data_IF_463441329936
#
_entry.id   IF_463441329936
#
_cell.length_a   1.000
_cell.length_b   1.000
_cell.length_c   1.000
_cell.angle_alpha   90.00
_cell.angle_beta   90.00
_cell.angle_gamma   90.00
#
_symmetry.space_group_name_H-M   'P 1'
#
loop_
_entity.id
_entity.type
_entity.pdbx_description
1 polymer ?
#
# COMPACT_ATOMS: atom_id res chain seq x y z
N UNK A 1 23.37 -5.24 -6.85
CA UNK A 1 22.78 -4.51 -8.00
C UNK A 1 24.00 -3.70 -8.22
N UNK A 2 23.97 -4.07 -9.65
CA UNK A 2 25.20 -3.58 -10.92
C UNK A 2 24.65 -2.30 -11.59
N UNK A 3 26.02 -1.54 -11.97
CA UNK A 3 25.59 -1.07 -12.75
C UNK A 3 25.77 -1.06 -14.16
N UNK A 4 24.99 -0.50 -15.47
CA UNK A 4 25.12 -0.65 -16.83
C UNK A 4 26.30 -1.08 -17.02
N UNK A 5 27.65 -1.33 -16.55
CA UNK A 5 28.56 -1.70 -16.70
C UNK A 5 29.26 -2.87 -16.19
N UNK A 6 28.18 -3.40 -15.27
CA UNK A 6 28.52 -4.86 -14.41
C UNK A 6 29.10 -4.67 -13.41
N UNK A 7 30.04 -3.42 -12.87
CA UNK A 7 30.50 -3.19 -11.61
C UNK A 7 29.31 -3.08 -10.19
N UNK A 8 29.96 -3.56 -9.31
CA UNK A 8 28.64 -3.54 -8.02
C UNK A 8 28.65 -2.17 -7.48
N UNK A 9 27.13 -1.84 -7.52
CA UNK A 9 26.89 -0.09 -7.28
C UNK A 9 27.21 0.32 -5.33
N UNK A 10 28.11 1.25 -5.41
CA UNK A 10 27.48 1.68 -3.76
C UNK A 10 26.32 2.17 -3.17
N UNK A 11 26.85 2.35 -2.03
CA UNK A 11 25.38 2.54 -1.07
C UNK A 11 24.62 3.82 -1.48
N UNK A 12 25.83 4.66 -1.92
CA UNK A 12 24.98 6.05 -2.61
C UNK A 12 24.56 5.86 -3.78
N UNK A 13 24.53 5.12 -4.87
CA UNK A 13 24.19 5.10 -6.21
C UNK A 13 23.11 4.00 -6.02
N UNK A 14 22.83 2.79 -4.99
CA UNK A 14 21.65 2.38 -4.93
C UNK A 14 20.22 3.67 -4.24
N UNK A 15 20.31 4.59 -4.37
CA UNK A 15 19.47 5.41 -3.46
C UNK A 15 18.87 6.29 -4.80
N UNK A 16 19.77 5.99 -6.30
CA UNK A 16 19.28 7.05 -7.17
C UNK A 16 18.28 5.91 -7.80
N UNK A 17 17.01 6.52 -8.70
CA UNK A 17 17.07 5.55 -9.48
C UNK A 17 17.54 5.03 -10.96
N UNK A 18 16.75 4.22 -11.98
CA UNK A 18 17.66 3.40 -12.96
C UNK A 18 18.41 4.63 -13.74
N UNK A 19 18.04 5.70 -13.32
CA UNK A 19 18.58 6.91 -14.81
C UNK A 19 19.38 7.56 -13.95
N UNK A 20 20.13 6.96 -12.94
CA UNK A 20 21.30 7.95 -12.08
C UNK A 20 20.78 9.38 -11.41
N UNK A 21 20.08 10.17 -12.22
CA UNK A 21 20.01 11.42 -11.74
C UNK A 21 18.43 11.36 -10.49
N UNK A 22 17.56 11.11 -10.13
CA UNK A 22 16.58 11.29 -9.40
C UNK A 22 17.36 10.43 -7.97
N UNK A 23 16.74 10.98 -7.22
CA UNK A 23 17.55 10.17 -6.02
C UNK A 23 15.99 10.17 -5.25
N UNK A 24 15.88 8.73 -4.46
CA UNK A 24 14.61 8.14 -3.90
C UNK A 24 15.26 9.21 -1.99
N UNK A 25 13.79 9.71 -1.93
CA UNK A 25 14.17 10.52 -0.84
C UNK A 25 13.36 9.48 0.13
N UNK A 26 13.79 8.92 1.51
CA UNK A 26 13.53 7.86 1.77
C UNK A 26 12.92 6.72 1.59
N UNK A 27 12.51 5.58 2.40
CA UNK A 27 11.67 4.14 2.18
C UNK A 27 10.64 4.63 1.09
N UNK A 28 10.30 3.39 0.12
CA UNK A 28 9.05 3.83 -0.27
C UNK A 28 7.94 2.60 0.39
N UNK A 29 6.65 3.57 0.69
CA UNK A 29 5.46 2.92 1.62
C UNK A 29 4.06 2.48 0.71
N UNK A 30 3.62 1.14 1.19
CA UNK A 30 2.60 0.58 0.46
C UNK A 30 1.48 1.03 1.37
N UNK A 31 0.49 1.33 0.89
CA UNK A 31 -1.06 1.54 1.70
C UNK A 31 -2.20 1.09 1.43
N UNK A 32 -2.96 0.28 2.10
CA UNK A 32 -4.03 -0.86 1.24
C UNK A 32 -5.14 -0.18 2.52
N UNK A 33 -6.22 -0.05 1.59
CA UNK A 33 -7.93 0.53 2.61
C UNK A 33 -8.47 -0.72 1.79
N UNK A 34 -8.98 -1.49 2.94
CA UNK A 34 -9.95 -2.79 2.83
C UNK A 34 -11.47 -2.72 3.57
N UNK A 35 -12.18 -3.43 3.26
CA UNK A 35 -13.75 -3.51 3.74
C UNK A 35 -13.65 -4.65 4.71
N UNK A 36 -14.72 -4.44 5.17
CA UNK A 36 -15.15 -5.23 6.90
C UNK A 36 -15.67 -6.97 5.87
N UNK A 37 -15.71 -8.19 6.42
CA UNK A 37 -16.34 -9.02 5.54
C UNK A 37 -18.05 -8.80 5.90
N UNK A 38 -18.51 -9.87 5.16
CA UNK A 38 -19.88 -9.95 5.43
C UNK A 38 -20.65 -8.97 5.34
N UNK A 39 -20.48 -7.57 4.97
CA UNK A 39 -21.30 -6.45 4.95
C UNK A 39 -22.38 -6.45 4.12
N UNK A 40 -22.82 -7.31 3.27
CA UNK A 40 -23.81 -7.72 2.34
C UNK A 40 -24.41 -9.34 2.42
N UNK A 41 -25.76 -9.37 2.24
CA UNK A 41 -26.58 -10.50 2.17
C UNK A 41 -26.69 -11.37 0.85
N UNK A 42 -26.10 -12.67 0.86
CA UNK A 42 -26.02 -13.33 -0.02
C UNK A 42 -27.61 -14.12 -1.18
N UNK A 43 -27.79 -13.77 -2.08
CA UNK A 43 -29.20 -14.23 -2.27
C UNK A 43 -29.18 -15.63 -1.77
N UNK A 44 -30.70 -16.51 -1.34
CA UNK A 44 -30.30 -17.84 -0.76
C UNK A 44 -30.13 -18.57 -1.77
N UNK A 45 -30.41 -18.15 -2.98
CA UNK A 45 -30.15 -19.71 -3.98
C UNK A 45 -28.23 -19.25 -4.51
N UNK A 46 -27.88 -18.31 -4.28
CA UNK A 46 -26.18 -18.16 -4.87
C UNK A 46 -25.71 -18.66 -3.49
N UNK A 47 -26.07 -18.66 -2.41
CA UNK A 47 -25.63 -19.26 -1.11
C UNK A 47 -25.49 -20.59 -1.01
N UNK A 48 -26.12 -21.44 -2.19
CA UNK A 48 -25.51 -22.74 -2.12
C UNK A 48 -23.74 -22.60 -3.24
N UNK A 49 -23.63 -21.87 -3.57
CA UNK A 49 -22.55 -21.85 -4.50
C UNK A 49 -21.31 -21.41 -3.94
N UNK A 50 -22.19 -19.97 -3.32
CA UNK A 50 -20.31 -18.89 -2.42
C UNK A 50 -20.91 -18.19 -1.69
N UNK A 51 -21.02 -18.46 -0.07
CA UNK A 51 -21.04 -17.52 0.86
C UNK A 51 -20.57 -16.07 1.36
N UNK A 52 -19.49 -16.05 -0.01
CA UNK A 52 -18.34 -14.88 -0.15
C UNK A 52 -19.29 -13.72 -0.42
N UNK A 53 -19.23 -12.16 -0.07
CA UNK A 53 -20.28 -11.40 -0.28
C UNK A 53 -18.98 -9.96 -0.14
N UNK A 54 -19.06 -8.86 -0.89
CA UNK A 54 -18.22 -7.98 -0.94
C UNK A 54 -18.69 -6.81 -1.61
N UNK A 55 -18.46 -5.61 -0.46
CA UNK A 55 -19.18 -4.56 -1.07
C UNK A 55 -18.19 -3.19 -1.71
N UNK A 56 -18.64 -2.50 -2.17
CA UNK A 56 -17.49 -1.41 -3.17
C UNK A 56 -17.18 -0.80 -1.61
N UNK A 57 -16.35 -0.03 -1.66
CA UNK A 57 -15.56 1.09 -0.97
C UNK A 57 -16.84 2.31 -0.71
N UNK A 58 -16.68 2.89 0.80
CA UNK A 58 -16.84 3.62 1.01
C UNK A 58 -15.58 3.86 2.11
N UNK A 59 -16.04 5.63 2.44
CA UNK A 59 -15.35 6.43 3.72
C UNK A 59 -15.82 6.03 5.41
N UNK A 60 -17.64 5.55 5.25
CA UNK A 60 -17.90 5.09 6.18
C UNK A 60 -18.06 3.32 6.54
N UNK A 61 -17.62 2.91 5.38
CA UNK A 61 -18.01 1.13 5.38
C UNK A 61 -16.11 0.50 5.44
N UNK A 62 -15.40 1.27 5.76
CA UNK A 62 -13.68 0.96 5.57
C UNK A 62 -13.62 -0.19 6.85
N UNK A 63 -12.55 -0.68 7.11
CA UNK A 63 -12.11 -1.56 7.64
C UNK A 63 -10.56 -0.35 8.74
N UNK A 64 -11.50 -0.26 9.96
CA UNK A 64 -10.71 0.21 10.79
C UNK A 64 -9.91 -0.70 11.78
N UNK A 65 -10.47 -1.81 12.32
CA UNK A 65 -9.79 -2.60 13.18
C UNK A 65 -7.71 -3.12 13.07
N UNK A 66 -7.55 -3.19 14.03
CA UNK A 66 -6.12 -3.80 14.23
C UNK A 66 -6.46 -5.23 14.31
N UNK A 67 -5.36 -5.96 13.37
CA UNK A 67 -5.31 -7.34 12.96
C UNK A 67 -3.80 -7.70 13.12
N UNK A 68 -3.83 -9.07 13.48
CA UNK A 68 -2.89 -10.13 13.62
C UNK A 68 -2.52 -10.65 11.79
N UNK A 69 -1.53 -10.58 11.51
CA UNK A 69 -1.20 -11.23 10.21
C UNK A 69 -1.66 -12.37 9.67
N UNK A 70 -2.21 -12.21 8.58
CA UNK A 70 -3.74 -13.24 7.97
C UNK A 70 -4.86 -12.49 8.20
N UNK A 71 -4.82 -10.89 8.41
CA UNK A 71 -6.25 -10.65 8.76
C UNK A 71 -7.12 -11.38 10.27
N UNK A 72 -6.33 -12.15 10.88
CA UNK A 72 -6.74 -12.73 11.72
C UNK A 72 -7.23 -11.64 13.45
N UNK A 73 -7.90 -11.66 13.58
CA UNK A 73 -8.81 -10.96 15.24
C UNK A 73 -7.68 -11.28 15.96
N UNK A 74 -6.81 -9.93 17.18
CA UNK A 74 -5.48 -10.51 18.08
C UNK A 74 -6.32 -10.41 19.13
N UNK A 75 -5.52 -10.97 19.78
CA UNK A 75 -5.67 -11.22 20.98
C UNK A 75 -6.11 -10.25 21.94
N UNK A 76 -6.45 -10.15 23.48
CA UNK A 76 -6.94 -9.06 24.62
C UNK A 76 -5.07 -8.59 24.66
N UNK A 77 -4.80 -7.09 24.57
CA UNK A 77 -3.69 -6.12 24.60
C UNK A 77 -2.94 -6.51 24.00
N UNK A 78 -3.07 -7.10 22.62
CA UNK A 78 -2.23 -6.77 21.90
C UNK A 78 -1.59 -5.84 20.83
N UNK A 79 -0.09 -5.60 21.00
CA UNK A 79 0.81 -4.37 20.49
C UNK A 79 1.87 -4.84 19.11
N UNK A 80 1.15 -4.03 18.33
CA UNK A 80 2.41 -4.74 17.15
C UNK A 80 3.92 -4.58 17.58
N UNK A 81 4.71 -5.40 17.59
CA UNK A 81 6.23 -4.96 17.93
C UNK A 81 7.24 -5.30 16.00
N UNK A 82 6.77 -6.12 15.61
CA UNK A 82 7.81 -6.43 14.00
C UNK A 82 6.62 -5.13 12.98
N UNK A 83 7.75 -5.03 12.42
CA UNK A 83 7.27 -3.99 10.92
C UNK A 83 5.90 -4.80 10.08
N UNK A 84 6.45 -5.92 10.12
CA UNK A 84 4.66 -7.11 9.40
C UNK A 84 4.04 -6.73 10.36
N UNK A 85 3.44 -6.61 11.34
CA UNK A 85 2.59 -6.54 11.97
C UNK A 85 1.89 -4.99 12.32
N UNK A 86 2.95 -4.24 12.48
CA UNK A 86 2.59 -2.96 11.99
C UNK A 86 1.76 -2.67 10.42
N UNK A 87 2.13 -3.54 9.60
CA UNK A 87 0.96 -3.84 8.29
C UNK A 87 0.16 -3.53 8.06
N UNK A 88 -0.62 -4.28 9.44
CA UNK A 88 -1.55 -5.09 9.94
C UNK A 88 -2.79 -4.29 10.94
N UNK A 89 -2.00 -3.06 11.44
CA UNK A 89 -2.31 -1.85 11.93
C UNK A 89 -2.93 -0.80 11.41
N UNK A 90 -4.34 -0.48 11.48
CA UNK A 90 -4.66 0.39 10.97
C UNK A 90 -4.16 2.25 11.64
N UNK A 91 -4.23 2.66 10.63
CA UNK A 91 -3.46 3.98 10.90
C UNK A 91 -4.50 5.27 10.42
N UNK A 92 -5.09 6.25 11.40
CA UNK A 92 -5.78 7.03 10.78
C UNK A 92 -5.16 8.07 9.45
N UNK A 93 -6.10 9.07 9.27
CA UNK A 93 -5.75 9.46 7.99
C UNK A 93 -4.55 10.46 8.74
N UNK A 94 -4.61 11.63 10.15
CA UNK A 94 -3.84 12.08 11.48
C UNK A 94 -2.66 11.55 10.96
N UNK A 95 -3.05 10.44 11.83
CA UNK A 95 -1.30 9.80 12.12
C UNK A 95 -0.50 9.36 10.84
N UNK A 96 -0.81 9.56 9.45
CA UNK A 96 -0.43 9.27 8.10
C UNK A 96 0.31 10.61 7.72
N UNK A 97 -0.40 11.75 8.23
CA UNK A 97 -0.76 13.30 7.93
C UNK A 97 -1.39 13.10 6.45
N UNK A 98 -1.98 11.94 5.73
CA UNK A 98 -2.68 11.27 4.46
C UNK A 98 -3.49 12.20 4.14
N UNK A 99 -3.67 12.65 3.43
CA UNK A 99 -5.23 13.76 2.41
C UNK A 99 -5.44 12.43 1.53
N UNK A 100 -7.18 12.72 1.50
CA UNK A 100 -7.98 11.94 0.58
C UNK A 100 -7.74 12.02 -0.64
N UNK A 101 -7.52 10.23 -1.62
CA UNK A 101 -7.01 10.54 -2.58
C UNK A 101 -8.70 10.15 -3.89
N UNK A 102 -8.52 10.62 -4.67
CA UNK A 102 -9.50 10.68 -5.79
C UNK A 102 -9.14 9.78 -6.98
N UNK A 103 -9.74 8.49 -6.87
CA UNK A 103 -9.88 7.40 -7.93
C UNK A 103 -10.64 7.70 -8.67
N UNK A 104 -10.22 6.36 -9.30
CA UNK A 104 -11.61 5.72 -10.90
C UNK A 104 -13.00 5.60 -10.17
N UNK A 105 -12.41 4.96 -9.54
CA UNK A 105 -14.11 4.00 -9.13
C UNK A 105 -14.63 4.82 -7.42
N UNK A 106 -13.76 5.34 -6.48
CA UNK A 106 -14.15 6.03 -5.24
C UNK A 106 -13.38 7.23 -4.99
N UNK A 107 -13.36 7.77 -3.77
CA UNK A 107 -12.63 8.51 -3.15
C UNK A 107 -11.82 7.93 -1.73
N UNK A 108 -10.76 7.64 -1.86
CA UNK A 108 -9.98 7.15 -0.75
C UNK A 108 -9.82 7.79 0.62
N UNK A 109 -10.14 7.21 1.55
CA UNK A 109 -9.79 8.25 2.96
C UNK A 109 -7.79 8.08 2.75
N UNK A 110 -7.41 9.21 3.34
CA UNK A 110 -6.12 9.48 3.66
C UNK A 110 -5.02 8.35 4.40
N UNK A 111 -6.10 7.79 5.15
CA UNK A 111 -5.53 6.79 6.24
C UNK A 111 -5.45 5.23 5.82
N UNK A 112 -5.09 3.96 6.24
CA UNK A 112 -5.06 2.81 5.75
C UNK A 112 -3.87 1.70 6.68
N UNK A 113 -4.08 0.49 6.07
CA UNK A 113 -2.92 -0.13 6.31
C UNK A 113 -1.79 -0.08 6.15
N UNK A 114 -0.11 0.24 6.60
CA UNK A 114 0.38 0.65 5.76
C UNK A 114 2.18 -0.14 6.30
N UNK A 115 2.63 -0.78 5.15
CA UNK A 115 4.03 -1.69 5.01
C UNK A 115 5.15 -0.80 4.72
N UNK A 116 6.31 -0.34 5.26
CA UNK A 116 7.23 -0.03 4.91
C UNK A 116 8.27 -0.68 4.06
N UNK A 117 8.64 -0.45 2.79
CA UNK A 117 9.06 -1.75 1.70
C UNK A 117 10.68 -1.36 2.33
N UNK A 118 11.12 -0.05 3.06
CA UNK A 118 12.76 -0.01 3.78
C UNK A 118 13.40 0.47 3.08
N UNK A 119 14.29 0.71 3.50
CA UNK A 119 15.33 1.77 2.35
C UNK A 119 16.51 0.67 1.31
N UNK A 120 16.83 -0.36 1.33
CA UNK A 120 17.28 -1.18 0.13
C UNK A 120 16.65 -2.15 -0.45
N UNK A 121 16.59 -2.40 -1.21
CA UNK A 121 15.88 -3.18 -2.43
C UNK A 121 15.76 -4.92 -1.75
N UNK A 122 17.11 -5.10 -0.94
CA UNK A 122 16.88 -6.40 -0.11
C UNK A 122 16.07 -6.50 0.66
N UNK A 123 16.08 -5.38 1.34
CA UNK A 123 14.72 -5.13 2.41
C UNK A 123 13.15 -5.34 1.85
N UNK A 124 13.42 -4.50 1.12
CA UNK A 124 11.70 -4.57 -0.11
C UNK A 124 11.35 -5.92 -0.76
N UNK A 125 12.26 -6.72 -0.94
CA UNK A 125 11.96 -7.95 -1.87
C UNK A 125 11.68 -8.77 -0.02
N UNK A 126 12.48 -8.24 1.04
CA UNK A 126 12.35 -9.50 1.32
C UNK A 126 10.59 -9.45 2.55
N UNK A 127 10.64 -8.08 2.62
CA UNK A 127 8.85 -7.19 3.00
C UNK A 127 7.85 -7.81 2.05
N UNK A 128 8.34 -7.71 0.59
CA UNK A 128 7.40 -8.26 -0.43
C UNK A 128 6.62 -9.56 -0.36
N UNK A 129 7.81 -10.33 0.26
CA UNK A 129 7.62 -11.52 0.35
C UNK A 129 6.69 -12.01 2.04
N UNK A 130 7.19 -11.39 3.03
CA UNK A 130 6.09 -11.41 4.15
C UNK A 130 4.79 -11.25 3.60
N UNK A 131 4.91 -9.63 3.22
CA UNK A 131 3.22 -9.50 2.70
C UNK A 131 2.32 -10.34 1.86
N UNK A 132 3.18 -11.13 1.20
CA UNK A 132 2.72 -12.20 0.13
C UNK A 132 2.26 -13.39 0.89
N UNK A 133 3.09 -14.00 1.67
CA UNK A 133 3.34 -15.19 2.69
C UNK A 133 2.30 -14.75 3.68
N UNK A 134 1.60 -13.61 4.11
CA UNK A 134 0.81 -13.06 5.25
C UNK A 134 -0.64 -12.82 4.82
N UNK A 135 -0.88 -12.90 3.52
CA UNK A 135 -2.05 -12.84 2.25
C UNK A 135 -2.45 -11.22 3.17
N UNK A 136 -1.61 -9.93 2.83
CA UNK A 136 -1.98 -8.98 3.15
C UNK A 136 -2.55 -8.38 1.94
N UNK A 137 -2.67 -8.23 0.92
CA UNK A 137 -3.72 -8.76 -0.23
C UNK A 137 -4.56 -9.58 -0.28
N UNK A 138 -5.69 -9.18 0.19
CA UNK A 138 -6.87 -9.87 0.15
C UNK A 138 -8.51 -9.59 -0.55
N UNK A 139 -9.51 -10.94 -1.32
CA UNK A 139 -10.48 -9.87 -1.47
C UNK A 139 -11.36 -8.94 -0.90
N UNK A 140 -11.11 -8.70 -0.15
CA UNK A 140 -11.63 -7.40 0.64
C UNK A 140 -11.14 -5.75 0.71
N UNK A 141 -9.68 -6.32 -0.25
CA UNK A 141 -8.80 -5.00 -0.47
C UNK A 141 -9.39 -4.48 -1.48
N UNK A 142 -9.71 -2.99 -1.46
CA UNK A 142 -10.34 -2.06 -2.27
C UNK A 142 -9.22 -1.08 -3.33
N UNK A 143 -8.00 -0.59 -2.62
CA UNK A 143 -7.09 0.02 -3.26
C UNK A 143 -5.88 -0.59 -2.25
N UNK A 144 -4.67 -0.04 -2.68
CA UNK A 144 -3.13 -0.21 -2.89
C UNK A 144 -2.67 1.01 -3.30
N UNK A 145 -1.76 1.82 -2.87
CA UNK A 145 -0.91 2.50 -3.17
C UNK A 145 -0.03 2.56 -2.78
N UNK A 146 1.23 3.16 -3.81
CA UNK A 146 2.54 2.73 -3.68
C UNK A 146 3.19 4.42 -3.67
N UNK A 147 3.68 4.89 -2.24
CA UNK A 147 4.21 5.73 -2.42
C UNK A 147 5.62 5.70 -2.66
N UNK A 148 6.48 7.17 -3.11
CA UNK A 148 7.36 7.66 -2.75
C UNK A 148 7.82 8.95 -3.09
N UNK A 149 8.49 9.58 -2.78
CA UNK A 149 9.14 10.62 -3.50
C UNK A 149 10.67 10.37 -4.10
N UNK A 150 10.93 11.23 -5.21
CA UNK A 150 11.98 11.60 -5.54
C UNK A 150 12.15 12.51 -5.90
N UNK A 151 13.91 13.34 -5.42
CA UNK A 151 14.11 14.31 -5.67
C UNK A 151 15.76 14.50 -7.10
N UNK A 152 15.33 15.58 -7.86
CA UNK A 152 16.54 15.75 -8.63
C UNK A 152 17.31 16.82 -8.74
N UNK A 153 18.57 17.12 -8.52
CA UNK A 153 19.19 17.74 -7.88
C UNK A 153 19.74 18.76 -9.10
N UNK A 154 19.71 18.12 -10.51
CA UNK A 154 19.94 19.22 -11.59
C UNK A 154 18.80 20.29 -12.08
N UNK A 155 17.60 19.66 -11.53
CA UNK A 155 16.44 21.21 -11.64
C UNK A 155 15.67 21.46 -10.13
N UNK A 156 16.55 21.22 -8.98
CA UNK A 156 15.83 21.01 -7.59
C UNK A 156 14.41 20.66 -7.47
N UNK A 157 13.94 19.89 -8.16
CA UNK A 157 12.52 19.44 -8.18
C UNK A 157 12.23 18.22 -6.97
N UNK A 158 11.43 18.16 -6.20
CA UNK A 158 11.13 17.20 -5.60
C UNK A 158 9.66 16.92 -6.74
N UNK A 159 9.48 15.67 -6.79
CA UNK A 159 8.61 14.92 -7.10
C UNK A 159 7.62 13.43 -6.37
N UNK A 160 6.49 13.73 -5.59
CA UNK A 160 5.76 12.60 -5.33
C UNK A 160 5.53 11.73 -6.18
N UNK A 161 5.63 10.60 -6.27
CA UNK A 161 4.96 9.33 -6.98
C UNK A 161 3.70 8.66 -6.51
N UNK A 162 2.46 9.00 -6.64
CA UNK A 162 1.54 7.52 -5.84
C UNK A 162 0.80 7.26 -7.22
N UNK A 163 1.16 5.46 -7.06
CA UNK A 163 0.91 4.91 -7.82
C UNK A 163 -0.26 3.89 -7.35
N UNK A 164 -1.84 4.21 -7.60
CA UNK A 164 -2.52 3.18 -7.08
C UNK A 164 -3.03 2.47 -7.89
N UNK A 165 -3.53 1.02 -7.49
CA UNK A 165 -3.72 -0.50 -7.99
C UNK A 165 -5.50 0.25 -6.85
N UNK A 166 -6.77 0.14 -7.57
CA UNK A 166 -8.01 0.01 -7.68
C UNK A 166 -8.49 -1.89 -7.64
N UNK A 167 -9.56 -2.04 -6.97
CA UNK A 167 -9.88 -3.47 -7.06
C UNK A 167 -11.60 -3.73 -6.70
N UNK A 168 -11.90 -3.19 -7.48
CA UNK A 168 -13.37 -3.15 -7.33
C UNK A 168 -14.21 -4.48 -7.36
N UNK A 169 -15.54 -4.15 -6.36
CA UNK A 169 -16.32 -5.58 -6.18
C UNK A 169 -16.68 -6.51 -7.14
N UNK A 170 -16.32 -6.26 -7.91
CA UNK A 170 -17.07 -7.26 -9.52
C UNK A 170 -15.73 -7.65 -9.52
N UNK A 171 -14.31 -7.60 -9.10
CA UNK A 171 -13.22 -8.51 -9.60
C UNK A 171 -12.57 -7.72 -10.59
N UNK A 172 -11.23 -8.10 -10.59
CA UNK A 172 -10.17 -7.61 -11.62
C UNK A 172 -9.34 -6.22 -11.22
N UNK A 173 -8.29 -5.50 -11.34
CA UNK A 173 -7.50 -4.34 -10.64
C UNK A 173 -6.95 -3.53 -12.31
N UNK A 174 -7.21 -2.37 -11.58
CA UNK A 174 -7.25 -1.10 -12.48
C UNK A 174 -6.21 -0.03 -11.81
N UNK A 175 -5.07 0.32 -12.17
CA UNK A 175 -3.81 0.77 -12.14
C UNK A 175 -3.61 2.19 -12.47
N UNK A 176 -3.40 3.45 -12.10
CA UNK A 176 -2.65 4.40 -12.26
C UNK A 176 -1.88 5.74 -11.90
N UNK A 177 -0.90 5.97 -12.34
CA UNK A 177 -0.01 7.09 -11.93
C UNK A 177 -0.74 8.16 -11.45
N UNK A 178 -0.43 9.09 -10.36
CA UNK A 178 -0.42 10.25 -9.66
C UNK A 178 0.69 11.03 -9.62
N UNK A 179 1.39 11.53 -10.54
CA UNK A 179 3.03 12.35 -10.47
C UNK A 179 2.40 13.87 -10.05
N UNK A 180 2.70 14.21 -9.04
CA UNK A 180 3.29 15.40 -8.77
C UNK A 180 4.45 15.92 -8.31
N UNK A 181 5.00 17.16 -8.81
CA UNK A 181 6.98 17.57 -8.71
C UNK A 181 6.78 19.06 -8.38
N UNK A 182 7.27 19.55 -7.85
CA UNK A 182 7.18 20.73 -7.15
C UNK A 182 8.91 20.94 -7.05
N UNK A 183 8.87 22.47 -7.94
CA UNK A 183 9.99 22.77 -7.53
C UNK A 183 10.33 23.87 -6.10
N UNK A 184 11.69 23.62 -5.32
CA UNK A 184 12.28 24.31 -4.06
C UNK A 184 13.12 25.57 -4.27
#
# INVERSE_FOLDING_TARGET
MYDYRGYPTTKRERKFVVDGFNFRVGPSRLRQLRVPPEMCDVAVEMAKSSHVCNIGYSMWSQEEKTFLPRWQAPHTNYTPESTLEKAFEYQTAIDLVGIPNWGLHSTYSGGGYVADMGITEGQARKMAAKLQDSNWLDLYSRMIALEFTTYNANSNLFTYVLYTIEFPPIGGATAFPKISSIQV
#
